data_IF_513892811655
#
_entry.id   IF_513892811655
#
_cell.length_a   1.000
_cell.length_b   1.000
_cell.length_c   1.000
_cell.angle_alpha   90.00
_cell.angle_beta   90.00
_cell.angle_gamma   90.00
#
_symmetry.space_group_name_H-M   'P 1'
#
loop_
_entity.id
_entity.type
_entity.pdbx_description
1 polymer ?
#
# COMPACT_ATOMS: atom_id res chain seq x y z
N UNK A 1 2.00 17.18 17.66
CA UNK A 1 0.88 16.93 17.57
C UNK A 1 1.28 15.58 16.34
N UNK A 2 2.43 15.92 15.68
CA UNK A 2 2.51 14.52 14.55
C UNK A 2 3.32 13.74 15.36
N UNK A 3 3.65 13.63 16.58
CA UNK A 3 4.26 12.38 17.65
C UNK A 3 3.02 11.81 18.06
N UNK A 4 1.90 12.35 18.52
CA UNK A 4 0.59 11.53 18.54
C UNK A 4 0.27 10.44 17.76
N UNK A 5 -0.28 10.82 16.44
CA UNK A 5 -0.21 10.17 15.16
C UNK A 5 0.65 8.99 15.14
N UNK A 6 1.96 9.21 14.95
CA UNK A 6 2.65 7.99 14.70
C UNK A 6 2.84 6.47 15.15
N UNK A 7 2.34 6.36 16.32
CA UNK A 7 1.73 5.13 16.44
C UNK A 7 0.73 4.58 15.74
N UNK A 8 -0.55 5.51 15.29
CA UNK A 8 -1.10 5.15 15.07
C UNK A 8 -1.20 4.39 12.90
N UNK A 9 -0.28 5.66 12.41
CA UNK A 9 0.18 5.19 11.23
C UNK A 9 1.22 3.97 11.34
N UNK A 10 2.03 3.89 12.29
CA UNK A 10 2.93 2.32 12.12
C UNK A 10 1.52 1.38 12.34
N UNK A 11 1.00 1.46 13.04
CA UNK A 11 -0.07 0.04 13.20
C UNK A 11 -0.91 -0.31 11.81
N UNK A 12 -1.43 1.30 11.22
CA UNK A 12 -2.35 1.23 10.36
C UNK A 12 -1.29 0.70 9.12
N UNK A 13 -0.01 0.93 9.12
CA UNK A 13 0.43 0.48 7.97
C UNK A 13 1.20 -0.91 7.85
N UNK A 14 1.01 -1.53 9.20
CA UNK A 14 1.52 -2.74 8.83
C UNK A 14 0.11 -3.72 9.09
N UNK A 15 -1.27 -3.50 9.51
CA UNK A 15 -2.22 -3.78 8.52
C UNK A 15 -2.28 -3.58 7.45
N UNK A 16 -2.08 -2.38 6.82
CA UNK A 16 -2.39 -1.88 5.01
C UNK A 16 -0.86 -3.08 4.56
N UNK A 17 -0.21 -3.40 4.92
CA UNK A 17 1.08 -4.11 4.10
C UNK A 17 0.29 -5.75 3.83
N UNK A 18 -0.07 -5.88 5.36
CA UNK A 18 -0.88 -7.39 4.95
C UNK A 18 -1.69 -7.37 3.55
N UNK A 19 -2.91 -6.46 4.39
CA UNK A 19 -3.66 -6.09 3.61
C UNK A 19 -3.05 -6.48 1.84
N UNK A 20 -2.43 -5.06 1.62
CA UNK A 20 -1.36 -4.87 -0.03
C UNK A 20 -1.30 -6.24 -0.22
N UNK A 21 -0.55 -7.00 0.33
CA UNK A 21 0.35 -8.83 0.08
C UNK A 21 -1.33 -9.23 -0.24
N UNK A 22 -2.49 -9.18 0.41
CA UNK A 22 -3.07 -10.27 0.29
C UNK A 22 -4.38 -10.03 -1.47
N UNK A 23 -3.91 -8.97 -1.23
CA UNK A 23 -4.84 -7.92 -2.85
C UNK A 23 -3.96 -8.21 -3.70
N UNK A 24 -2.50 -8.18 -3.54
CA UNK A 24 -1.87 -8.19 -4.62
C UNK A 24 -1.58 -9.77 -5.03
N UNK A 25 -1.81 -10.91 -4.18
CA UNK A 25 -1.99 -12.17 -4.63
C UNK A 25 -3.55 -12.42 -5.37
N UNK A 26 -4.16 -12.04 -5.12
CA UNK A 26 -5.49 -12.45 -4.87
C UNK A 26 -5.79 -11.73 -7.41
N UNK A 27 -4.75 -10.38 -6.99
CA UNK A 27 -4.92 -9.72 -8.56
C UNK A 27 -4.30 -10.79 -9.09
N UNK A 28 -3.01 -10.99 -8.59
CA UNK A 28 -2.04 -11.76 -9.41
C UNK A 28 -2.53 -13.20 -9.87
N UNK A 29 -3.46 -13.94 -8.75
CA UNK A 29 -4.19 -15.13 -9.23
C UNK A 29 -4.91 -15.25 -10.51
N UNK A 30 -5.36 -14.14 -10.91
CA UNK A 30 -6.30 -14.26 -12.23
C UNK A 30 -5.34 -13.48 -13.16
N UNK A 31 -4.05 -13.66 -12.99
CA UNK A 31 -3.09 -13.06 -14.36
C UNK A 31 -2.41 -14.56 -14.97
N UNK A 32 -1.83 -15.32 -13.72
CA UNK A 32 -0.79 -16.17 -13.76
C UNK A 32 -1.26 -17.29 -12.53
N UNK A 33 -1.11 -18.60 -12.85
CA UNK A 33 -1.38 -19.64 -11.93
C UNK A 33 -0.27 -20.01 -10.90
N UNK A 34 1.07 -19.25 -11.67
CA UNK A 34 2.39 -19.73 -11.07
C UNK A 34 2.37 -18.57 -9.82
N UNK A 35 3.11 -18.91 -8.69
CA UNK A 35 3.31 -17.59 -8.29
C UNK A 35 4.21 -16.76 -8.77
N UNK A 36 3.90 -15.16 -8.01
CA UNK A 36 4.33 -13.89 -8.95
C UNK A 36 5.95 -14.28 -8.49
N UNK A 37 6.70 -13.81 -10.07
CA UNK A 37 8.24 -14.64 -10.42
C UNK A 37 9.05 -13.15 -9.30
N UNK A 38 10.31 -13.64 -8.99
CA UNK A 38 11.14 -12.78 -8.08
C UNK A 38 11.54 -12.43 -9.14
N UNK A 39 12.44 -11.03 -8.68
CA UNK A 39 13.24 -10.15 -9.48
C UNK A 39 14.60 -11.16 -10.40
N UNK A 40 15.08 -11.86 -9.58
CA UNK A 40 16.20 -13.18 -9.96
C UNK A 40 15.85 -14.41 -10.40
N UNK A 41 14.42 -14.52 -10.75
CA UNK A 41 13.76 -16.23 -11.06
C UNK A 41 14.34 -16.70 -12.95
N UNK A 42 15.59 -17.05 -12.70
CA UNK A 42 15.81 -17.64 -14.17
C UNK A 42 15.02 -17.85 -15.24
N UNK A 43 13.96 -18.80 -14.87
CA UNK A 43 13.16 -19.04 -15.89
C UNK A 43 11.97 -18.22 -16.07
N UNK A 44 11.76 -17.18 -15.64
CA UNK A 44 10.73 -15.85 -16.04
C UNK A 44 11.26 -15.03 -17.32
N UNK A 45 10.37 -15.09 -17.83
CA UNK A 45 10.49 -13.96 -18.88
C UNK A 45 10.53 -12.72 -18.08
N UNK A 46 11.47 -11.37 -18.55
CA UNK A 46 11.56 -10.28 -18.41
C UNK A 46 10.32 -9.36 -18.30
N UNK A 47 9.79 -8.95 -19.10
CA UNK A 47 8.61 -8.63 -18.78
C UNK A 47 7.52 -9.15 -17.56
N UNK A 48 7.37 -10.58 -17.13
CA UNK A 48 6.88 -11.24 -16.39
C UNK A 48 7.30 -10.77 -15.13
N UNK A 49 8.18 -10.64 -14.94
CA UNK A 49 9.22 -10.31 -13.60
C UNK A 49 8.81 -9.29 -13.69
N UNK A 50 9.00 -7.70 -14.61
CA UNK A 50 8.75 -6.46 -14.50
C UNK A 50 7.34 -6.24 -14.01
N UNK A 51 6.49 -6.86 -14.63
CA UNK A 51 4.89 -6.78 -14.78
C UNK A 51 4.46 -6.83 -13.33
N UNK A 52 4.91 -8.38 -13.11
CA UNK A 52 4.42 -8.73 -11.56
C UNK A 52 5.05 -7.58 -10.69
N UNK A 53 6.22 -7.16 -10.53
CA UNK A 53 6.93 -6.06 -9.55
C UNK A 53 6.25 -4.74 -9.58
N UNK A 54 6.02 -4.49 -10.67
CA UNK A 54 5.03 -3.25 -11.19
C UNK A 54 3.76 -3.54 -10.20
N UNK A 55 3.23 -4.33 -10.88
CA UNK A 55 1.91 -4.59 -9.93
C UNK A 55 1.54 -4.55 -8.88
N UNK A 56 2.78 -5.00 -8.16
CA UNK A 56 3.13 -5.60 -6.15
C UNK A 56 3.26 -3.59 -5.94
N UNK A 57 4.51 -3.04 -6.29
CA UNK A 57 4.36 -1.87 -6.87
C UNK A 57 3.06 -0.88 -5.88
N UNK A 58 2.27 -1.16 -7.19
CA UNK A 58 0.79 0.08 -7.73
C UNK A 58 0.01 -0.65 -6.70
N UNK A 59 -0.21 -1.45 -6.64
CA UNK A 59 -0.70 -2.25 -5.22
C UNK A 59 -0.67 -1.68 -3.79
N UNK A 60 0.81 -1.79 -3.44
CA UNK A 60 1.83 -1.34 -2.29
C UNK A 60 0.91 0.01 -2.19
N UNK A 61 0.99 0.97 -3.17
CA UNK A 61 1.00 1.95 -3.20
C UNK A 61 -0.64 2.80 -2.86
N UNK A 62 -1.75 2.38 -3.56
CA UNK A 62 -3.08 2.63 -3.39
C UNK A 62 -3.61 1.94 -2.19
N UNK A 63 -3.18 0.87 -1.57
CA UNK A 63 -3.50 0.37 -0.23
C UNK A 63 -3.04 1.14 0.63
N UNK A 64 -1.78 2.04 0.75
CA UNK A 64 -1.01 2.57 1.50
C UNK A 64 -1.59 4.06 1.77
N UNK A 65 -2.11 4.57 0.54
CA UNK A 65 -2.66 5.64 0.56
C UNK A 65 -4.17 5.83 0.93
N UNK A 66 -4.94 4.53 0.60
CA UNK A 66 -6.40 4.48 1.70
C UNK A 66 -6.71 4.39 3.25
N UNK A 67 -5.36 3.87 3.43
CA UNK A 67 -4.75 4.06 4.82
C UNK A 67 -4.62 4.99 5.44
N UNK A 68 -3.89 5.38 4.53
CA UNK A 68 -3.17 7.05 5.40
C UNK A 68 -4.22 7.81 5.12
N UNK A 69 -5.56 7.87 3.97
CA UNK A 69 -6.58 8.95 4.12
C UNK A 69 -7.88 8.43 4.88
N UNK A 70 -7.81 7.09 5.80
CA UNK A 70 -8.84 6.55 6.11
C UNK A 70 -8.12 7.06 7.34
N UNK A 71 -6.99 6.44 8.15
CA UNK A 71 -5.98 7.25 9.29
C UNK A 71 -6.98 8.78 9.48
N UNK A 72 -6.60 9.47 8.57
CA UNK A 72 -6.45 11.50 8.75
C UNK A 72 -7.92 10.95 8.87
N UNK A 73 -8.47 11.05 8.17
CA UNK A 73 -10.13 11.14 8.62
C UNK A 73 -10.60 10.78 9.82
N UNK A 74 -10.06 9.69 10.72
CA UNK A 74 -10.47 9.14 11.67
C UNK A 74 -9.71 10.08 13.08
N UNK A 75 -8.28 10.11 12.94
CA UNK A 75 -7.92 11.13 13.30
C UNK A 75 -9.02 12.37 13.42
N UNK A 76 -8.76 13.07 12.57
CA UNK A 76 -9.78 14.17 12.14
C UNK A 76 -11.51 14.56 13.13
N UNK A 77 -11.81 13.38 13.12
CA UNK A 77 -13.17 12.82 13.60
C UNK A 77 -12.79 13.22 15.39
N UNK A 78 -12.25 12.18 15.13
CA UNK A 78 -11.91 11.92 17.27
C UNK A 78 -11.57 13.08 17.51
N UNK A 79 -10.50 14.35 17.14
CA UNK A 79 -9.53 15.27 17.35
C UNK A 79 -10.01 16.71 16.91
N UNK A 80 -10.78 16.45 16.06
CA UNK A 80 -10.91 17.87 15.00
C UNK A 80 -9.63 18.25 14.71
N UNK A 81 -8.68 18.02 14.24
CA UNK A 81 -7.83 18.22 13.83
C UNK A 81 -7.02 18.00 12.52
N UNK A 82 -7.00 18.01 11.37
CA UNK A 82 -6.60 16.89 10.15
C UNK A 82 -4.54 17.31 10.39
N UNK A 83 -4.35 15.81 10.81
CA UNK A 83 -3.27 15.31 10.31
C UNK A 83 -1.81 15.48 9.41
N UNK A 84 -2.35 15.86 8.67
CA UNK A 84 -1.79 16.27 7.00
C UNK A 84 -1.54 17.42 6.70
N UNK A 85 -0.98 18.15 5.32
CA UNK A 85 -1.25 19.17 4.81
C UNK A 85 -2.87 19.76 4.17
N UNK A 86 -3.65 20.81 4.29
CA UNK A 86 -4.98 20.90 3.66
C UNK A 86 -5.18 21.79 2.22
N UNK A 87 -4.30 22.47 2.13
CA UNK A 87 -4.06 22.22 0.60
C UNK A 87 -2.63 22.06 0.00
N UNK A 88 -2.47 21.86 -1.35
CA UNK A 88 -1.16 21.74 -2.03
C UNK A 88 -0.59 22.75 -2.30
N UNK A 89 0.51 23.50 -1.90
CA UNK A 89 1.42 24.41 -2.25
C UNK A 89 1.53 24.30 -4.08
N UNK A 90 0.82 25.88 -4.34
CA UNK A 90 0.95 25.79 -5.81
C UNK A 90 2.63 26.32 -6.41
#
# INVERSE_FOLDING_TARGET
MKILYKPFGIIAGLIGARIATAVFKAIWSHIDEEEPPKPTTEEASFPKVVGAAVLKASTAAGIGATVDRAGARAFHHLTGIWPGEQRPEK
#
